data_IF_013557060024
#
_entry.id   IF_013557060024
#
_cell.length_a   1.000
_cell.length_b   1.000
_cell.length_c   1.000
_cell.angle_alpha   90.00
_cell.angle_beta   90.00
_cell.angle_gamma   90.00
#
_symmetry.space_group_name_H-M   'P 1'
#
loop_
_entity.id
_entity.type
_entity.pdbx_description
1 polymer ?
#
# COMPACT_ATOMS: atom_id res chain seq x y z
N UNK A 1 -18.03 -31.94 3.16
CA UNK A 1 -17.85 -31.43 1.91
C UNK A 1 -17.69 -29.82 1.59
N UNK A 2 -16.06 -29.92 1.50
CA UNK A 2 -15.57 -28.45 1.25
C UNK A 2 -16.46 -27.45 0.76
N UNK A 3 -16.53 -26.59 1.52
CA UNK A 3 -17.30 -25.09 0.66
C UNK A 3 -16.62 -24.51 -0.49
N UNK A 4 -15.12 -24.64 -0.41
CA UNK A 4 -14.25 -24.34 -1.58
C UNK A 4 -14.23 -25.21 -2.79
N UNK A 5 -14.62 -26.60 -2.40
CA UNK A 5 -14.77 -27.23 -3.67
C UNK A 5 -16.40 -26.51 -4.52
N UNK A 6 -16.95 -26.25 -3.86
CA UNK A 6 -18.28 -25.90 -4.19
C UNK A 6 -17.98 -24.36 -5.20
N UNK A 7 -17.62 -23.25 -4.02
CA UNK A 7 -17.17 -22.20 -4.69
C UNK A 7 -16.11 -22.43 -6.37
N UNK A 8 -15.46 -22.92 -6.37
CA UNK A 8 -14.77 -23.28 -7.58
C UNK A 8 -15.18 -24.05 -8.91
N UNK A 9 -15.92 -25.07 -8.40
CA UNK A 9 -16.47 -26.10 -9.33
C UNK A 9 -17.88 -25.62 -9.81
N UNK A 10 -18.45 -24.92 -9.33
CA UNK A 10 -19.61 -24.55 -9.46
C UNK A 10 -19.71 -23.20 -10.64
N UNK A 11 -18.37 -22.38 -10.49
CA UNK A 11 -18.65 -21.30 -10.85
C UNK A 11 -18.41 -21.55 -12.67
N UNK A 12 -19.50 -22.12 -13.56
CA UNK A 12 -19.31 -22.18 -14.69
C UNK A 12 -20.11 -21.04 -15.89
N UNK A 13 -19.60 -20.31 -16.34
CA UNK A 13 -20.52 -19.63 -17.47
C UNK A 13 -21.64 -19.90 -17.12
N UNK A 14 -22.47 -19.04 -17.39
CA UNK A 14 -23.60 -18.76 -17.67
C UNK A 14 -24.27 -19.82 -16.55
N UNK A 15 -24.21 -20.16 -15.56
CA UNK A 15 -24.94 -20.48 -14.25
C UNK A 15 -25.22 -19.56 -13.11
N UNK A 16 -26.52 -19.05 -13.01
CA UNK A 16 -26.56 -17.90 -11.75
C UNK A 16 -26.10 -18.42 -10.48
N UNK A 17 -25.38 -17.46 -9.75
CA UNK A 17 -24.92 -17.72 -8.19
C UNK A 17 -25.74 -18.47 -7.74
N UNK A 18 -25.71 -19.00 -6.52
CA UNK A 18 -26.68 -19.42 -5.48
C UNK A 18 -26.90 -18.41 -4.49
N UNK A 19 -28.08 -18.65 -4.67
CA UNK A 19 -28.91 -17.01 -3.76
C UNK A 19 -28.19 -16.35 -2.31
N UNK A 20 -27.56 -17.35 -1.70
CA UNK A 20 -26.95 -17.29 -0.41
C UNK A 20 -25.68 -16.86 -0.96
N UNK A 21 -25.40 -17.37 -2.14
CA UNK A 21 -23.80 -16.58 -2.15
C UNK A 21 -23.98 -15.37 -2.87
N UNK A 22 -24.88 -15.32 -3.47
CA UNK A 22 -25.23 -13.55 -4.19
C UNK A 22 -25.64 -12.43 -3.33
N UNK A 23 -26.34 -13.08 -2.49
CA UNK A 23 -26.65 -11.97 -0.91
C UNK A 23 -25.29 -11.68 -0.57
N UNK A 24 -24.61 -13.05 0.18
CA UNK A 24 -23.03 -12.93 0.97
C UNK A 24 -22.23 -12.43 0.04
N UNK A 25 -22.02 -12.39 -1.09
CA UNK A 25 -20.60 -12.67 -1.66
C UNK A 25 -20.27 -10.77 -1.80
N UNK A 26 -21.34 -9.89 -1.78
CA UNK A 26 -20.66 -8.18 -1.48
C UNK A 26 -20.44 -8.27 0.11
N UNK A 27 -20.38 -9.14 0.69
CA UNK A 27 -20.42 -8.32 2.34
C UNK A 27 -18.87 -9.28 2.30
N UNK A 28 -18.78 -10.23 1.91
CA UNK A 28 -17.61 -11.38 2.02
C UNK A 28 -16.58 -10.22 1.35
N UNK A 29 -16.72 -9.74 -0.06
CA UNK A 29 -15.42 -9.08 -0.35
C UNK A 29 -15.26 -7.50 0.15
N UNK A 30 -16.87 -7.21 0.53
CA UNK A 30 -16.10 -5.92 1.61
C UNK A 30 -15.01 -6.26 2.45
N UNK A 31 -15.65 -7.50 3.26
CA UNK A 31 -15.00 -7.54 4.69
C UNK A 31 -13.01 -8.38 3.92
N UNK A 32 -13.22 -8.64 3.21
CA UNK A 32 -11.94 -8.69 2.52
C UNK A 32 -10.89 -7.87 2.13
N UNK A 33 -11.81 -6.56 1.40
CA UNK A 33 -11.08 -5.78 1.41
C UNK A 33 -10.43 -4.70 2.65
N UNK A 34 -11.16 -4.63 3.45
CA UNK A 34 -10.75 -3.99 4.71
C UNK A 34 -10.24 -4.69 5.49
N UNK A 35 -10.01 -6.10 5.69
CA UNK A 35 -8.59 -6.83 6.18
C UNK A 35 -7.45 -6.70 5.50
N UNK A 36 -7.75 -6.64 3.90
CA UNK A 36 -6.37 -5.97 3.42
C UNK A 36 -5.97 -4.93 3.60
N UNK A 37 -6.49 -3.91 3.49
CA UNK A 37 -6.06 -1.97 3.99
C UNK A 37 -5.65 -2.40 5.11
N UNK A 38 -6.09 -3.03 6.45
CA UNK A 38 -6.16 -3.00 7.69
C UNK A 38 -4.42 -3.66 7.45
N UNK A 39 -4.62 -4.92 6.93
CA UNK A 39 -3.13 -5.38 6.99
C UNK A 39 -1.98 -4.82 6.39
N UNK A 40 -2.27 -4.08 5.78
CA UNK A 40 -1.35 -3.33 4.81
C UNK A 40 -0.69 -1.76 5.41
N UNK A 41 -1.55 -1.42 5.77
CA UNK A 41 -1.68 -0.25 6.87
C UNK A 41 -0.97 -0.52 8.14
N UNK A 42 -0.76 -1.45 8.77
CA UNK A 42 -0.17 -2.32 10.03
C UNK A 42 0.84 -2.40 9.61
N UNK A 43 1.34 -3.90 8.31
CA UNK A 43 2.56 -3.78 7.80
C UNK A 43 3.65 -2.90 6.83
N UNK A 44 2.92 -1.37 6.46
CA UNK A 44 3.59 -0.38 6.28
C UNK A 44 3.86 0.75 7.52
N UNK A 45 2.80 0.88 8.17
CA UNK A 45 2.96 1.33 9.75
C UNK A 45 4.52 1.24 10.41
N UNK A 46 3.81 0.07 10.95
CA UNK A 46 4.88 -0.63 11.59
C UNK A 46 6.50 -0.49 11.24
N UNK A 47 6.17 -1.15 9.62
CA UNK A 47 7.82 -1.48 9.45
C UNK A 47 8.43 0.16 8.70
N UNK A 48 7.88 1.45 8.47
CA UNK A 48 8.65 2.22 8.10
C UNK A 48 8.82 3.26 9.50
N UNK A 49 7.93 2.91 10.79
CA UNK A 49 8.22 3.47 11.66
C UNK A 49 9.39 3.02 12.60
N UNK A 50 9.47 1.25 12.49
CA UNK A 50 10.61 0.94 13.12
C UNK A 50 12.00 1.60 12.89
N UNK A 51 12.46 0.74 13.69
CA UNK A 51 14.09 1.07 13.49
C UNK A 51 14.63 0.62 12.36
N UNK A 52 13.89 -0.15 11.19
CA UNK A 52 14.12 -0.85 9.66
C UNK A 52 13.85 0.28 8.76
N UNK A 53 13.27 1.36 9.13
CA UNK A 53 13.10 2.69 8.69
C UNK A 53 12.60 2.28 7.26
N UNK A 54 11.71 1.26 6.83
CA UNK A 54 11.35 1.08 5.72
C UNK A 54 10.58 -0.58 5.01
N UNK A 55 10.35 -0.98 4.43
CA UNK A 55 9.42 -1.86 3.80
C UNK A 55 10.37 -3.08 3.92
N UNK A 56 10.67 -4.62 4.01
CA UNK A 56 11.38 -5.38 3.10
C UNK A 56 12.08 -5.27 2.10
N UNK A 57 10.97 -4.61 0.86
CA UNK A 57 11.87 -4.49 -0.47
C UNK A 57 12.84 -3.34 -0.24
N UNK A 58 12.57 -2.11 0.20
CA UNK A 58 13.36 -0.83 0.26
C UNK A 58 14.65 -1.21 0.98
N UNK A 59 14.61 -2.28 2.43
CA UNK A 59 15.96 -2.43 2.75
C UNK A 59 16.73 -3.20 1.82
N UNK A 60 16.26 -4.16 1.24
CA UNK A 60 17.16 -4.70 0.27
C UNK A 60 17.93 -4.10 -0.64
N UNK A 61 16.96 -3.29 -1.21
CA UNK A 61 17.95 -1.85 -2.47
C UNK A 61 18.68 -0.63 -1.39
N UNK A 62 19.20 -0.98 -0.45
CA UNK A 62 19.55 0.24 0.80
C UNK A 62 18.55 1.34 0.86
N UNK A 63 17.25 1.36 0.85
CA UNK A 63 16.55 2.58 0.42
C UNK A 63 15.84 2.31 2.30
N UNK A 64 15.66 3.77 2.99
CA UNK A 64 15.17 4.39 3.89
C UNK A 64 14.28 4.95 4.01
N UNK A 65 12.97 5.18 5.07
CA UNK A 65 12.02 6.32 4.71
C UNK A 65 12.37 7.47 6.05
N UNK A 66 12.74 8.69 6.00
CA UNK A 66 13.12 9.54 6.95
C UNK A 66 12.45 10.75 7.27
N UNK A 67 12.26 11.63 7.62
CA UNK A 67 12.00 12.42 7.74
C UNK A 67 12.73 13.84 6.96
N UNK A 68 12.53 15.35 6.81
CA UNK A 68 13.02 15.77 6.19
C UNK A 68 14.87 16.23 6.42
N UNK A 69 15.34 15.66 8.00
CA UNK A 69 16.40 15.82 8.13
C UNK A 69 16.81 14.95 9.01
N UNK A 70 15.68 13.64 8.03
CA UNK A 70 16.50 12.46 7.81
C UNK A 70 16.49 11.38 9.42
N UNK A 71 15.66 12.14 10.21
CA UNK A 71 14.99 11.31 11.55
C UNK A 71 14.51 10.21 11.27
N UNK A 72 14.09 9.19 12.28
CA UNK A 72 12.77 8.32 12.14
C UNK A 72 11.79 8.59 12.07
N UNK A 73 10.69 8.22 11.44
CA UNK A 73 8.97 8.78 10.81
C UNK A 73 8.47 8.01 12.73
N UNK A 74 7.58 8.86 13.19
CA UNK A 74 6.71 8.03 13.91
C UNK A 74 5.35 7.14 13.20
N UNK A 75 5.13 6.44 14.07
CA UNK A 75 3.77 5.87 13.23
C UNK A 75 2.90 6.67 12.65
N UNK A 76 2.46 7.68 13.05
CA UNK A 76 1.13 9.00 12.92
C UNK A 76 1.78 9.49 11.15
N UNK A 77 3.72 10.05 11.21
CA UNK A 77 3.30 10.21 9.61
C UNK A 77 3.53 9.04 8.65
N UNK A 78 3.93 7.73 9.24
CA UNK A 78 3.66 6.61 8.54
C UNK A 78 1.95 6.19 7.96
N UNK A 79 1.49 6.40 9.00
CA UNK A 79 0.01 6.40 8.33
C UNK A 79 -0.82 7.09 7.29
N UNK A 80 -0.18 8.49 7.97
CA UNK A 80 -0.28 9.36 6.54
C UNK A 80 -0.03 9.02 5.19
N UNK A 81 1.18 8.79 5.23
CA UNK A 81 2.03 7.97 3.87
C UNK A 81 1.38 7.01 3.23
N UNK A 82 0.95 6.05 3.98
CA UNK A 82 -0.23 4.93 3.50
C UNK A 82 -1.41 5.87 3.45
N UNK A 83 -2.10 6.45 4.04
CA UNK A 83 -3.47 6.97 3.28
C UNK A 83 -3.34 7.92 2.21
N UNK A 84 -2.08 8.81 2.20
CA UNK A 84 -1.79 9.73 0.80
C UNK A 84 -1.24 9.18 -0.68
N UNK A 85 -1.24 8.10 -0.02
CA UNK A 85 -0.61 7.08 -1.26
C UNK A 85 -0.90 5.74 -1.64
N UNK A 86 -0.82 4.88 -0.51
CA UNK A 86 -1.59 3.38 -0.93
C UNK A 86 -3.15 3.28 -0.80
N UNK A 87 -3.88 3.92 0.02
CA UNK A 87 -5.14 4.09 -0.40
C UNK A 87 -6.08 4.15 -1.28
N UNK A 88 -4.71 5.42 -1.65
CA UNK A 88 -6.02 6.51 -2.72
C UNK A 88 -5.59 5.31 -4.08
N UNK A 89 -4.27 4.77 -4.25
CA UNK A 89 -4.13 3.94 -5.61
C UNK A 89 -5.41 2.61 -5.75
N UNK A 90 -6.12 2.67 -4.41
CA UNK A 90 -6.64 1.30 -4.38
C UNK A 90 -8.35 2.06 -4.92
N UNK A 91 -8.54 3.28 -5.03
CA UNK A 91 -9.73 3.71 -5.49
C UNK A 91 -9.83 3.58 -7.17
N UNK A 92 -10.92 2.75 -7.54
CA UNK A 92 -10.82 2.54 -9.41
C UNK A 92 -11.12 4.30 -9.41
N UNK A 93 -10.30 3.94 -10.67
CA UNK A 93 -10.66 5.62 -11.40
C UNK A 93 -9.29 6.45 -10.80
N UNK A 94 -9.80 7.19 -9.24
CA UNK A 94 -8.84 8.32 -8.86
C UNK A 94 -7.34 7.26 -9.09
N UNK A 95 -6.99 5.91 -8.57
CA UNK A 95 -6.02 5.56 -8.78
C UNK A 95 -5.10 5.72 -9.66
N UNK A 96 -5.55 5.57 -10.59
CA UNK A 96 -4.70 5.98 -12.09
C UNK A 96 -4.08 7.11 -12.59
N UNK A 97 -5.09 8.44 -11.80
CA UNK A 97 -4.74 9.30 -11.93
C UNK A 97 -3.80 9.97 -10.94
N UNK A 98 -3.48 9.49 -9.97
CA UNK A 98 -2.86 9.42 -8.64
C UNK A 98 -1.91 9.09 -9.21
N UNK A 99 -1.34 7.80 -9.74
CA UNK A 99 -0.14 6.93 -10.26
C UNK A 99 0.73 7.66 -10.64
N UNK A 100 -0.32 8.10 -11.96
CA UNK A 100 0.88 9.04 -13.22
C UNK A 100 0.94 10.43 -12.21
N UNK A 101 0.03 11.19 -11.90
CA UNK A 101 0.85 11.96 -10.96
C UNK A 101 2.22 12.15 -9.76
N UNK A 102 1.98 10.81 -9.15
CA UNK A 102 2.96 10.54 -8.34
C UNK A 102 4.25 9.89 -9.05
N UNK A 103 3.97 9.39 -9.83
CA UNK A 103 5.12 9.24 -11.19
C UNK A 103 5.88 10.51 -11.83
N UNK A 104 5.10 12.00 -12.03
CA UNK A 104 4.95 12.23 -12.57
C UNK A 104 6.17 13.61 -11.08
N UNK A 105 5.39 13.40 -10.29
CA UNK A 105 6.25 13.94 -8.94
C UNK A 105 7.74 13.44 -8.95
N UNK A 106 8.16 12.39 -8.87
CA UNK A 106 8.93 11.67 -8.93
C UNK A 106 10.14 11.44 -9.70
N UNK A 107 9.65 12.06 -10.84
CA UNK A 107 10.65 12.75 -12.26
C UNK A 107 10.71 13.94 -12.04
N UNK A 108 9.82 14.86 -11.69
CA UNK A 108 10.51 16.25 -11.75
C UNK A 108 10.54 17.17 -10.63
N UNK A 109 10.27 16.37 -9.30
CA UNK A 109 11.07 17.38 -7.95
C UNK A 109 12.22 16.77 -7.84
N UNK A 110 12.79 17.76 -7.03
CA UNK A 110 13.96 17.69 -6.04
C UNK A 110 14.03 16.48 -5.19
N UNK A 111 15.37 15.70 -5.14
CA UNK A 111 15.32 14.09 -4.55
C UNK A 111 13.88 13.36 -5.06
N UNK A 112 13.61 13.34 -6.05
CA UNK A 112 12.68 12.00 -6.81
C UNK A 112 11.79 11.67 -5.30
N UNK A 113 11.12 12.80 -5.00
CA UNK A 113 10.00 12.52 -3.94
C UNK A 113 8.69 11.93 -4.85
N UNK A 114 7.56 11.29 -4.39
CA UNK A 114 6.37 10.68 -4.82
C UNK A 114 5.64 12.12 -4.11
N UNK A 115 4.64 12.03 -4.60
CA UNK A 115 3.40 12.87 -3.89
C UNK A 115 3.16 12.88 -2.40
N UNK A 116 2.74 11.45 -2.13
CA UNK A 116 2.93 11.13 -1.15
C UNK A 116 3.85 11.22 0.32
N UNK A 117 5.12 11.14 -0.53
CA UNK A 117 6.00 11.49 0.34
C UNK A 117 5.82 13.18 0.94
N UNK A 118 5.84 13.88 0.09
CA UNK A 118 6.15 15.76 0.20
C UNK A 118 4.34 15.82 0.88
N UNK A 119 3.62 14.99 1.14
CA UNK A 119 2.35 15.59 1.91
C UNK A 119 2.75 15.32 3.07
N UNK A 120 3.08 13.86 3.51
CA UNK A 120 4.13 13.69 4.57
C UNK A 120 5.22 13.95 5.43
N UNK A 121 5.56 15.02 4.19
CA UNK A 121 7.31 15.64 4.88
C UNK A 121 7.98 14.86 4.87
N UNK A 122 8.01 13.82 3.81
CA UNK A 122 8.91 12.53 4.30
C UNK A 122 10.16 12.56 2.88
N UNK A 123 11.08 12.12 3.22
CA UNK A 123 12.09 11.80 1.97
C UNK A 123 12.43 10.41 1.82
N UNK A 124 12.69 9.46 1.25
CA UNK A 124 13.85 7.99 0.91
C UNK A 124 14.65 8.09 0.48
N UNK A 125 15.99 8.53 1.04
CA UNK A 125 17.10 8.46 0.33
C UNK A 125 17.52 7.21 0.48
N UNK A 126 18.36 6.92 -0.10
CA UNK A 126 19.37 5.74 -0.65
C UNK A 126 20.09 6.05 0.62
N UNK A 127 21.03 4.65 1.43
CA UNK A 127 21.77 4.64 1.97
C UNK A 127 23.71 4.67 1.51
N UNK A 128 24.19 5.68 1.69
CA UNK A 128 25.52 5.90 1.15
C UNK A 128 25.98 4.86 1.53
N UNK A 129 26.25 3.82 0.45
CA UNK A 129 27.52 2.60 0.76
C UNK A 129 28.86 3.62 1.17
N UNK A 130 29.24 4.23 2.28
CA UNK A 130 30.47 4.79 2.71
C UNK A 130 31.17 3.21 2.45
N UNK A 131 31.82 3.06 1.40
CA UNK A 131 32.84 1.88 1.60
C UNK A 131 34.32 2.24 2.45
N UNK A 132 34.05 1.05 3.53
CA UNK A 132 35.12 1.29 4.68
C UNK A 132 35.96 -0.03 4.30
#
# INVERSE_FOLDING_TARGET
MNVWYSFFFDMRPGRPLPDDLAQKGPLLVLIGVFVFMVSGWLYFGFLESSAWRGTLGKRMLGLYVGGENGEAIGFWKATQRFLGGRFLMHVPVVGIYYFVVDCACIAMLPQSRALHDVLAGCLVPRESRTLR
#
